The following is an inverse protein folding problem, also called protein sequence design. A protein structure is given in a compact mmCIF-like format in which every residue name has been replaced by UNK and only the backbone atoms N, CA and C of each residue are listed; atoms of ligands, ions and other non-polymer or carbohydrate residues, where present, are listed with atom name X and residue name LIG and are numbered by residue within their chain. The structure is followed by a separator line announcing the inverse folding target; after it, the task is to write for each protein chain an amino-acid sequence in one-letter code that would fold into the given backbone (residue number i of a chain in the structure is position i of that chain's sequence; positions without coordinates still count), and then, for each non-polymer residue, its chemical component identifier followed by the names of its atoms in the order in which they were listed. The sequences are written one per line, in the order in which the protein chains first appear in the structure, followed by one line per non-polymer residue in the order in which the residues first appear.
data_IF_634523261674
#
_entry.id   IF_634523261674
#
_cell.length_a   1.000
_cell.length_b   1.000
_cell.length_c   1.000
_cell.angle_alpha   90.00
_cell.angle_beta   90.00
_cell.angle_gamma   90.00
#
_symmetry.space_group_name_H-M   'P 1'
#
loop_
_entity.id
_entity.type
_entity.pdbx_description
1 polymer ?
#
# COMPACT_ATOMS: atom_id res chain seq x y z
N UNK A 1 -6.19 -15.30 0.47
CA UNK A 1 -6.60 -14.36 0.67
C UNK A 1 -7.53 -14.03 1.31
N UNK A 2 -7.56 -12.85 2.28
CA UNK A 2 -8.57 -13.23 3.62
C UNK A 2 -9.23 -11.17 3.09
N UNK A 3 -10.60 -11.28 3.98
CA UNK A 3 -10.61 -10.12 4.12
C UNK A 3 -11.33 -9.79 5.65
N UNK A 4 -11.61 -8.17 6.22
CA UNK A 4 -11.88 -8.65 7.49
C UNK A 4 -12.75 -9.22 8.56
N UNK A 5 -14.01 -9.72 6.85
CA UNK A 5 -15.28 -10.27 7.69
C UNK A 5 -14.89 -11.81 7.65
N UNK A 6 -14.30 -12.68 6.14
CA UNK A 6 -13.98 -13.90 6.99
C UNK A 6 -12.48 -14.28 7.60
N UNK A 7 -11.08 -13.39 7.56
CA UNK A 7 -10.90 -13.17 8.69
C UNK A 7 -11.19 -13.64 10.33
N UNK A 8 -11.94 -12.66 10.84
CA UNK A 8 -12.71 -12.53 11.83
C UNK A 8 -13.27 -13.94 12.25
N UNK A 9 -14.37 -14.81 10.42
CA UNK A 9 -15.10 -16.01 10.72
C UNK A 9 -14.26 -17.03 11.07
N UNK A 10 -12.83 -16.88 10.50
CA UNK A 10 -11.88 -17.87 10.67
C UNK A 10 -11.14 -18.24 11.98
N UNK A 11 -11.38 -17.17 12.84
CA UNK A 11 -10.84 -17.23 14.04
C UNK A 11 -11.86 -17.42 15.27
N UNK A 12 -12.93 -17.41 14.70
CA UNK A 12 -13.99 -17.87 15.96
C UNK A 12 -14.34 -19.22 15.58
N UNK A 13 -14.45 -19.57 14.14
CA UNK A 13 -14.26 -20.79 13.60
C UNK A 13 -13.09 -21.69 14.51
N UNK A 14 -12.03 -21.78 14.78
CA UNK A 14 -11.12 -22.94 14.86
C UNK A 14 -11.32 -22.11 16.45
N UNK A 15 -11.99 -21.54 17.21
CA UNK A 15 -12.29 -21.16 18.56
C UNK A 15 -13.52 -22.09 19.04
N UNK A 16 -13.87 -22.51 18.02
CA UNK A 16 -15.69 -23.53 18.17
C UNK A 16 -16.40 -22.55 19.30
N UNK A 17 -16.32 -21.09 18.77
CA UNK A 17 -17.29 -20.00 19.83
C UNK A 17 -18.37 -18.92 18.78
N UNK A 18 -19.16 -18.81 19.46
CA UNK A 18 -19.92 -17.81 18.65
C UNK A 18 -19.41 -16.05 18.62
N UNK A 19 -19.24 -15.15 17.99
CA UNK A 19 -19.15 -14.00 18.35
C UNK A 19 -19.50 -12.85 19.41
N UNK A 20 -18.52 -12.41 20.15
CA UNK A 20 -18.30 -11.98 21.00
C UNK A 20 -18.83 -11.05 20.94
N UNK A 21 -18.71 -9.71 22.20
CA UNK A 21 -18.91 -8.05 21.86
C UNK A 21 -18.24 -7.68 20.70
N UNK A 22 -16.94 -7.76 21.57
CA UNK A 22 -15.74 -7.00 20.69
C UNK A 22 -15.63 -7.38 19.22
N UNK A 23 -15.68 -8.91 18.70
CA UNK A 23 -16.26 -9.30 17.17
C UNK A 23 -16.98 -8.48 16.59
N UNK A 24 -18.57 -8.34 17.29
CA UNK A 24 -19.60 -7.36 16.51
C UNK A 24 -19.14 -5.86 16.54
N UNK A 25 -18.44 -5.23 17.40
CA UNK A 25 -17.82 -4.05 17.56
C UNK A 25 -16.60 -3.83 15.91
N UNK A 26 -16.08 -5.04 15.80
CA UNK A 26 -15.37 -4.87 14.51
C UNK A 26 -16.06 -4.97 13.49
N UNK A 27 -17.05 -6.19 13.20
CA UNK A 27 -17.61 -5.92 12.25
C UNK A 27 -18.28 -4.62 11.76
N UNK A 28 -19.04 -4.18 12.64
CA UNK A 28 -19.75 -2.56 12.27
C UNK A 28 -18.73 -1.65 11.96
N UNK A 29 -17.24 -1.52 12.64
CA UNK A 29 -16.20 -0.44 12.17
C UNK A 29 -15.92 -0.92 11.23
N UNK A 30 -16.05 -2.17 10.58
CA UNK A 30 -15.43 -2.22 8.93
C UNK A 30 -16.74 -1.99 8.24
N UNK A 31 -17.77 -1.86 8.86
CA UNK A 31 -19.03 -1.76 7.55
C UNK A 31 -19.46 -0.33 7.74
N UNK A 32 -18.79 0.88 8.89
CA UNK A 32 -18.92 2.21 8.99
C UNK A 32 -17.94 3.01 8.11
N UNK A 33 -16.74 2.35 8.27
CA UNK A 33 -15.82 3.14 6.82
C UNK A 33 -15.90 2.60 5.34
N UNK A 34 -17.05 2.01 5.63
CA UNK A 34 -16.74 0.88 3.85
C UNK A 34 -17.16 2.25 2.87
N UNK A 35 -17.96 3.09 3.07
CA UNK A 35 -18.25 4.44 2.14
C UNK A 35 -16.70 5.27 1.68
N UNK A 36 -15.85 5.08 2.79
CA UNK A 36 -14.63 5.93 2.75
C UNK A 36 -13.77 5.00 2.17
N UNK A 37 -13.92 3.51 2.28
CA UNK A 37 -12.76 2.82 1.35
C UNK A 37 -13.20 2.38 0.07
N UNK A 38 -14.45 2.32 -0.60
CA UNK A 38 -14.55 2.54 -1.68
C UNK A 38 -14.61 4.42 -1.94
N UNK A 39 -14.44 5.40 -1.46
CA UNK A 39 -14.36 6.30 -2.26
C UNK A 39 -13.12 6.53 -2.54
N UNK A 40 -11.78 5.76 -1.45
CA UNK A 40 -10.61 5.78 -2.10
C UNK A 40 -10.07 5.06 -2.97
N UNK A 41 -11.06 3.62 -3.27
CA UNK A 41 -10.48 2.66 -4.68
C UNK A 41 -10.87 3.41 -5.39
N UNK A 42 -12.21 4.14 -5.85
CA UNK A 42 -13.07 5.09 -6.49
C UNK A 42 -12.04 6.24 -7.34
N UNK A 43 -11.36 6.89 -6.10
CA UNK A 43 -10.18 7.94 -6.26
C UNK A 43 -9.36 7.07 -7.30
N UNK A 44 -8.84 6.19 -6.86
CA UNK A 44 -7.79 5.01 -6.81
C UNK A 44 -7.27 4.72 -8.32
N UNK A 45 -8.81 4.22 -8.70
CA UNK A 45 -9.17 3.66 -10.02
C UNK A 45 -9.41 4.53 -10.91
N UNK A 46 -9.53 6.24 -10.80
CA UNK A 46 -9.86 7.40 -11.79
C UNK A 46 -9.06 7.85 -11.71
N UNK A 47 -7.64 7.86 -11.29
CA UNK A 47 -6.68 8.35 -11.21
C UNK A 47 -5.32 7.68 -10.92
N UNK A 48 -5.23 6.63 -11.06
CA UNK A 48 -4.07 6.04 -11.23
C UNK A 48 -2.57 6.25 -11.52
N UNK A 49 -2.52 6.63 -12.80
CA UNK A 49 -1.83 7.37 -13.88
C UNK A 49 -1.46 8.22 -13.56
N UNK A 50 -2.13 9.37 -13.07
CA UNK A 50 -1.87 10.64 -11.87
C UNK A 50 -1.47 10.50 -11.00
N UNK A 51 -1.79 9.71 -10.16
CA UNK A 51 -1.09 9.49 -8.50
C UNK A 51 0.82 8.98 -9.03
N UNK A 52 0.75 7.57 -9.72
CA UNK A 52 1.63 7.41 -10.40
C UNK A 52 3.09 8.37 -10.67
N UNK A 53 2.42 9.41 -11.84
CA UNK A 53 3.26 10.43 -12.35
C UNK A 53 3.47 11.44 -10.69
N UNK A 54 2.43 12.11 -9.78
CA UNK A 54 3.17 12.70 -9.48
C UNK A 54 3.96 12.14 -8.13
N UNK A 55 3.45 10.86 -7.38
CA UNK A 55 4.30 10.38 -6.62
C UNK A 55 6.39 10.19 -7.17
N UNK A 56 6.47 9.76 -8.49
CA UNK A 56 7.42 9.64 -9.20
C UNK A 56 7.93 10.76 -9.44
N UNK A 57 7.64 11.77 -9.34
CA UNK A 57 8.13 13.29 -9.58
C UNK A 57 8.83 13.36 -8.50
N UNK A 58 8.13 13.33 -7.24
CA UNK A 58 8.39 13.78 -5.82
C UNK A 58 9.86 12.93 -5.90
N UNK A 59 9.54 11.41 -5.68
CA UNK A 59 10.79 10.74 -5.24
C UNK A 59 11.82 11.01 -5.77
N UNK A 60 11.94 11.80 -7.45
CA UNK A 60 13.41 12.24 -8.38
C UNK A 60 13.23 13.17 -8.06
N UNK A 61 12.61 13.98 -7.03
CA UNK A 61 13.17 15.13 -6.94
C UNK A 61 13.66 15.09 -5.42
N UNK A 62 13.35 14.26 -4.55
CA UNK A 62 14.00 13.87 -3.42
C UNK A 62 15.56 13.19 -3.47
N UNK A 63 15.55 12.50 -4.49
CA UNK A 63 16.73 11.11 -4.77
C UNK A 63 16.85 11.47 -6.39
N UNK A 64 17.28 12.96 -6.94
CA UNK A 64 18.11 12.86 -8.14
C UNK A 64 18.54 11.81 -8.43
N UNK A 65 19.63 11.84 -7.67
CA UNK A 65 20.52 10.31 -7.69
C UNK A 65 20.12 9.12 -8.95
N UNK A 66 18.63 8.56 -8.69
CA UNK A 66 18.34 7.72 -9.04
C UNK A 66 18.02 7.85 -10.99
N UNK A 67 18.20 9.23 -10.92
CA UNK A 67 18.46 9.15 -12.03
C UNK A 67 19.53 10.23 -13.08
N UNK A 68 20.24 9.75 -12.37
CA UNK A 68 21.69 9.68 -12.87
C UNK A 68 22.43 8.43 -13.06
N UNK A 69 23.71 8.81 -13.94
CA UNK A 69 24.46 7.79 -14.41
C UNK A 69 25.29 6.46 -13.69
N UNK A 70 24.30 4.83 -13.46
CA UNK A 70 24.56 4.41 -12.21
C UNK A 70 23.73 4.22 -11.44
N UNK A 71 22.92 5.41 -11.21
CA UNK A 71 20.85 5.18 -10.90
C UNK A 71 20.29 4.36 -11.16
N UNK A 72 19.37 3.49 -9.94
CA UNK A 72 18.93 2.77 -10.76
C UNK A 72 17.11 2.81 -11.43
N UNK A 73 16.91 4.28 -11.64
CA UNK A 73 15.79 4.43 -12.99
C UNK A 73 16.79 5.14 -13.51
N UNK A 74 17.72 5.45 -14.36
CA UNK A 74 18.86 6.39 -14.97
C UNK A 74 18.31 5.51 -16.71
N UNK A 75 18.37 4.50 -16.63
CA UNK A 75 17.87 3.66 -17.85
C UNK A 75 16.39 3.80 -18.20
N UNK A 76 15.92 4.24 -19.49
CA UNK A 76 14.23 4.38 -19.93
C UNK A 76 13.46 3.00 -19.38
N UNK A 77 14.61 1.57 -19.52
CA UNK A 77 14.06 0.14 -19.21
C UNK A 77 14.00 0.25 -17.46
N UNK A 78 14.89 0.45 -16.94
CA UNK A 78 14.75 1.03 -15.28
C UNK A 78 14.13 1.56 -15.12
N UNK A 79 13.67 2.69 -15.32
CA UNK A 79 12.44 3.96 -14.80
C UNK A 79 11.35 2.84 -15.55
N UNK A 80 10.98 2.72 -16.78
CA UNK A 80 9.52 1.81 -16.36
C UNK A 80 9.52 0.71 -15.34
N UNK A 81 10.45 0.09 -15.27
CA UNK A 81 10.13 -0.53 -14.03
C UNK A 81 9.80 -0.10 -12.94
N UNK A 82 10.52 1.04 -12.46
CA UNK A 82 10.17 1.72 -11.11
C UNK A 82 8.73 2.20 -11.34
N UNK A 83 8.24 2.42 -12.27
CA UNK A 83 7.41 3.46 -12.34
C UNK A 83 6.25 1.52 -12.38
N UNK A 84 5.91 1.18 -13.12
CA UNK A 84 5.35 -0.23 -13.58
C UNK A 84 5.31 -0.82 -11.63
N UNK A 85 6.33 -0.59 -10.97
CA UNK A 85 6.30 -1.38 -9.83
C UNK A 85 5.45 -0.16 -8.64
N UNK A 86 5.79 1.04 -9.40
CA UNK A 86 4.63 1.71 -8.11
C UNK A 86 3.08 1.40 -8.48
N UNK A 87 3.01 1.29 -9.47
CA UNK A 87 1.85 1.27 -10.30
C UNK A 87 0.86 -0.55 -9.41
N UNK A 88 1.92 -1.32 -9.30
CA UNK A 88 1.57 -2.39 -8.76
C UNK A 88 1.13 -2.23 -7.10
N UNK A 89 1.97 -1.79 -6.38
CA UNK A 89 2.28 -1.13 -4.99
C UNK A 89 0.53 -0.36 -4.79
N UNK A 90 0.03 0.78 -5.91
CA UNK A 90 -1.18 1.40 -5.70
C UNK A 90 -2.14 0.67 -6.06
N UNK A 91 -1.87 -0.54 -6.45
CA UNK A 91 -3.21 -1.35 -7.42
C UNK A 91 -3.26 -2.36 -6.27
N UNK A 92 -2.52 -2.81 -5.47
CA UNK A 92 -2.30 -3.80 -4.33
C UNK A 92 -2.99 -3.45 -2.86
N UNK A 93 -2.60 -1.99 -2.87
CA UNK A 93 -3.11 -1.12 -1.91
C UNK A 93 -4.64 -0.92 -2.19
N UNK A 94 -4.96 -0.47 -3.29
CA UNK A 94 -6.18 -0.77 -3.39
C UNK A 94 -7.45 -2.08 -2.94
N UNK A 95 -6.87 -3.23 -3.50
CA UNK A 95 -7.33 -4.03 -2.72
C UNK A 95 -7.29 -4.50 -1.38
N UNK A 96 -6.05 -4.26 -0.96
CA UNK A 96 -6.39 -4.45 0.93
C UNK A 96 -7.30 -3.51 1.28
N UNK A 97 -7.55 -2.34 0.70
CA UNK A 97 -8.33 -1.17 1.03
C UNK A 97 -10.24 -1.69 0.74
N UNK A 98 -10.41 -2.35 0.02
CA UNK A 98 -11.31 -2.83 -0.02
C UNK A 98 -11.65 -4.29 0.93
N UNK A 99 -10.66 -5.22 0.58
CA UNK A 99 -10.67 -6.46 1.78
C UNK A 99 -11.09 -5.62 3.28
N UNK A 100 -10.43 -4.04 3.87
CA UNK A 100 -9.69 -4.22 5.69
C UNK A 100 -8.94 -5.21 5.78
N UNK A 101 -8.10 -5.90 5.06
CA UNK A 101 -7.22 -6.73 5.64
C UNK A 101 -5.98 -6.78 4.84
N UNK A 102 -4.81 -6.50 5.50
CA UNK A 102 -3.77 -6.60 4.74
C UNK A 102 -2.81 -8.34 4.44
N UNK A 103 -3.66 -9.01 4.97
CA UNK A 103 -3.68 -10.15 3.75
C UNK A 103 -2.82 -10.61 2.69
N UNK A 104 -3.78 -10.18 1.89
CA UNK A 104 -3.38 -9.67 0.22
C UNK A 104 -1.79 -8.94 0.10
N UNK A 105 -1.58 -8.36 0.99
CA UNK A 105 -0.22 -7.63 0.85
C UNK A 105 0.94 -8.31 0.67
N UNK A 106 0.93 -8.91 2.47
CA UNK A 106 1.68 -10.01 2.80
C UNK A 106 2.22 -11.10 1.30
N UNK A 107 1.17 -11.79 1.06
CA UNK A 107 0.66 -13.00 0.01
C UNK A 107 1.37 -12.82 -1.43
N UNK A 108 0.85 -11.77 -1.94
CA UNK A 108 0.92 -11.10 -3.40
C UNK A 108 2.06 -9.85 -3.48
N UNK A 109 2.28 -9.52 -2.44
CA UNK A 109 3.80 -8.09 -2.50
C UNK A 109 5.11 -8.46 -1.60
N UNK A 110 4.67 -8.54 -0.55
CA UNK A 110 5.87 -8.29 0.54
C UNK A 110 6.79 -9.98 0.39
N UNK A 111 5.62 -11.07 0.59
CA UNK A 111 6.84 -12.37 -0.06
C UNK A 111 7.57 -12.75 -0.64
N UNK A 112 8.88 -12.61 -0.82
CA UNK A 112 9.70 -12.36 -1.59
C UNK A 112 10.51 -11.81 -2.50
N UNK A 113 9.45 -10.59 -2.20
CA UNK A 113 9.96 -8.72 -3.08
C UNK A 113 11.89 -8.52 -2.58
N UNK A 114 11.87 -9.05 -1.13
CA UNK A 114 12.51 -8.35 -0.44
C UNK A 114 14.40 -8.88 -1.08
N UNK A 115 14.17 -10.48 -1.29
CA UNK A 115 15.29 -11.01 -2.14
C UNK A 115 15.10 -11.06 -3.70
N UNK A 116 13.89 -10.61 -4.29
CA UNK A 116 14.03 -10.11 -5.52
C UNK A 116 14.46 -9.07 -5.93
N UNK A 117 13.72 -8.08 -4.69
CA UNK A 117 15.08 -6.49 -5.09
C UNK A 117 16.55 -6.98 -4.71
N UNK A 118 17.06 -7.30 -3.83
CA UNK A 118 18.20 -7.80 -3.79
C UNK A 118 19.35 -8.10 -4.74
N UNK A 119 18.41 -9.73 -5.30
CA UNK A 119 19.07 -9.91 -6.43
C UNK A 119 18.95 -9.36 -7.67
N UNK A 120 18.45 -8.49 -7.78
CA UNK A 120 18.20 -6.99 -9.26
C UNK A 120 18.59 -5.99 -8.88
N UNK A 121 19.49 -5.78 -7.31
CA UNK A 121 20.04 -4.72 -6.94
C UNK A 121 19.27 -3.24 -6.84
N UNK A 122 18.21 -3.51 -6.37
CA UNK A 122 16.89 -2.41 -6.27
C UNK A 122 16.87 -1.91 -4.87
N UNK A 123 16.92 -0.38 -4.72
CA UNK A 123 17.42 0.01 -3.27
C UNK A 123 16.22 -0.16 -2.69
N UNK A 124 16.20 -0.63 -1.52
CA UNK A 124 14.97 -0.90 -0.51
C UNK A 124 14.37 0.73 -0.12
N UNK A 125 14.88 1.29 0.41
CA UNK A 125 14.98 3.02 0.49
C UNK A 125 14.15 3.69 -0.48
N UNK A 126 14.89 4.00 -1.50
CA UNK A 126 14.17 4.51 -2.33
C UNK A 126 12.41 4.14 -2.66
N UNK A 127 12.41 2.43 -2.45
CA UNK A 127 11.50 1.56 -2.80
C UNK A 127 10.60 2.26 -1.67
N UNK A 128 10.76 2.27 -0.55
CA UNK A 128 9.80 2.78 0.65
C UNK A 128 9.51 4.41 0.74
N UNK A 129 10.23 4.77 -0.26
CA UNK A 129 9.96 6.23 -0.24
C UNK A 129 9.07 6.26 -1.06
N UNK A 130 8.96 5.68 -2.05
CA UNK A 130 7.98 5.64 -3.73
C UNK A 130 6.61 4.98 -2.70
N UNK A 131 6.20 4.15 -2.33
CA UNK A 131 5.08 3.67 -1.61
C UNK A 131 4.62 4.67 -0.73
N UNK A 132 5.38 5.71 0.25
CA UNK A 132 4.70 6.60 0.99
C UNK A 132 4.37 7.68 0.64
N UNK A 133 5.10 7.82 -0.82
CA UNK A 133 4.53 8.65 -1.70
C UNK A 133 3.56 8.54 -2.08
N UNK A 134 3.14 7.68 -2.68
CA UNK A 134 1.76 7.26 -3.19
C UNK A 134 1.00 7.52 -2.62
N UNK A 135 0.82 6.72 -1.04
CA UNK A 135 -0.12 7.36 0.31
C UNK A 135 -0.22 8.37 0.33
N UNK A 136 0.61 9.51 0.45
CA UNK A 136 0.71 11.15 0.46
C UNK A 136 0.05 11.52 -0.06
N UNK A 137 0.21 11.39 -1.90
CA UNK A 137 -0.87 11.43 -3.39
C UNK A 137 -2.34 11.33 -2.68
N UNK A 138 -2.59 10.41 -2.51
CA UNK A 138 -3.29 9.78 -2.59
C UNK A 138 -4.48 10.46 -1.60
N UNK A 139 -3.60 10.58 -0.21
CA UNK A 139 -4.37 11.24 0.57
C UNK A 139 -5.16 12.69 0.44
N UNK A 140 -4.16 13.78 -0.05
CA UNK A 140 -3.77 14.59 -0.73
C UNK A 140 -4.98 15.24 -1.60
N UNK A 141 -5.26 14.26 -2.76
CA UNK A 141 -6.31 14.14 -3.76
C UNK A 141 -7.54 13.72 -2.43
N UNK A 142 -8.29 12.89 -1.46
CA UNK A 142 -8.66 13.06 -1.47
C UNK A 142 -9.09 13.74 -0.28
N UNK A 143 -8.66 14.79 0.52
CA UNK A 143 -8.45 15.79 1.17
C UNK A 143 -9.49 16.71 -0.19
N UNK A 144 -8.77 17.02 -1.01
CA UNK A 144 -9.19 17.69 -2.20
C UNK A 144 -10.84 17.04 -2.67
N UNK A 145 -11.28 16.46 -2.30
CA UNK A 145 -12.56 16.47 -2.92
C UNK A 145 -13.46 16.03 -1.66
N UNK A 146 -12.78 16.36 -0.57
CA UNK A 146 -13.62 16.72 0.64
C UNK A 146 -14.06 16.04 1.90
N UNK A 147 -12.57 14.15 1.33
CA UNK A 147 -12.60 13.77 2.60
C UNK A 147 -12.47 14.30 4.38
N UNK A 148 -12.48 13.96 5.03
CA UNK A 148 -12.21 14.51 6.67
C UNK A 148 -10.92 13.37 7.09
N UNK A 149 -10.02 14.73 7.61
CA UNK A 149 -8.96 14.20 8.22
C UNK A 149 -8.25 13.28 8.65
N UNK A 150 -9.41 12.61 9.98
CA UNK A 150 -9.31 11.94 10.75
C UNK A 150 -9.72 10.27 10.06
N UNK A 151 -10.41 10.79 8.71
CA UNK A 151 -10.56 9.53 8.14
C UNK A 151 -9.46 9.15 7.41
N UNK A 152 -8.45 9.60 7.22
CA UNK A 152 -7.28 9.47 6.17
C UNK A 152 -6.34 8.25 6.76
N UNK A 153 -6.42 7.88 8.15
CA UNK A 153 -5.92 6.67 8.79
C UNK A 153 -6.02 5.44 8.07
N UNK A 154 -7.33 5.19 7.92
CA UNK A 154 -7.97 4.11 7.51
C UNK A 154 -7.37 3.69 5.74
N UNK A 155 -7.54 4.98 5.15
CA UNK A 155 -6.79 4.90 3.53
C UNK A 155 -5.54 4.70 3.30
N UNK A 156 -4.72 5.32 4.28
CA UNK A 156 -3.09 5.17 4.23
C UNK A 156 -2.39 3.93 4.96
N UNK A 157 -3.52 2.99 5.67
CA UNK A 157 -3.00 1.56 6.60
C UNK A 157 -2.50 0.60 4.96
N UNK A 158 -2.65 0.71 3.86
CA UNK A 158 -2.00 -0.31 3.17
C UNK A 158 -1.19 0.09 2.34
N UNK A 159 -1.06 1.64 2.56
CA UNK A 159 0.40 2.21 2.35
C UNK A 159 1.78 2.07 3.13
N UNK A 160 1.06 2.04 4.31
CA UNK A 160 2.19 2.11 5.60
C UNK A 160 2.36 0.39 5.75
N UNK A 161 1.41 -0.27 5.60
CA UNK A 161 2.15 -1.67 5.83
C UNK A 161 2.82 -1.99 5.11
N UNK A 162 2.37 -1.92 3.32
CA UNK A 162 3.19 -2.00 2.28
C UNK A 162 5.07 -1.40 2.95
N UNK A 163 5.17 0.15 3.24
CA UNK A 163 6.37 0.17 3.44
C UNK A 163 7.15 -0.28 4.73
N UNK A 164 6.38 -0.13 5.93
CA UNK A 164 7.00 -1.23 7.06
C UNK A 164 7.33 -2.69 6.75
N UNK A 165 6.89 -3.45 6.03
CA UNK A 165 6.85 -4.71 5.69
C UNK A 165 7.92 -4.51 5.38
N UNK A 166 8.05 -4.25 4.00
CA UNK A 166 9.73 -4.22 3.23
C UNK A 166 10.53 -3.49 3.84
N UNK A 167 10.58 -2.45 4.48
CA UNK A 167 11.50 -2.09 5.72
C UNK A 167 12.15 -2.33 6.72
N UNK A 168 11.28 -3.21 7.67
CA UNK A 168 12.05 -4.17 8.60
C UNK A 168 12.42 -5.02 7.82
N UNK A 169 12.30 -5.64 7.09
CA UNK A 169 13.05 -7.02 5.96
C UNK A 169 14.58 -6.27 5.75
N UNK A 170 14.85 -4.95 5.69
CA UNK A 170 16.10 -4.87 5.87
C UNK A 170 16.83 -4.69 7.31
N UNK A 171 16.38 -4.35 8.25
CA UNK A 171 16.80 -4.26 9.48
C UNK A 171 16.92 -5.72 10.25
N UNK A 172 16.13 -6.73 9.64
CA UNK A 172 16.31 -7.96 10.77
C UNK A 172 17.80 -8.76 10.27
N UNK A 173 18.86 -8.11 8.74
CA UNK A 173 19.65 -8.73 8.06
C UNK A 173 20.99 -7.80 8.24
N UNK A 174 21.04 -6.88 9.62
CA UNK A 174 22.17 -6.53 9.94
C UNK A 174 22.72 -6.97 11.06
#
# INVERSE_FOLDING_TARGET
MRDAISGLIGRYDQLGRYFDRPAIDSINAYLDESSLRIQGVELINGSAAEIVREASQRLFRDEPDLLLPGGNAYTTRRLAACLRDMDYFLRYASYALVAGDSTILNERVLNGLDDTYKSLGVPTGPTVRSIVLLGEVVAEMLLANGAASDQLATVLQPFDHLAKGLGETNVRQR
#
